data_IF_798651750979
#
_entry.id   IF_798651750979
#
_cell.length_a   1.000
_cell.length_b   1.000
_cell.length_c   1.000
_cell.angle_alpha   90.00
_cell.angle_beta   90.00
_cell.angle_gamma   90.00
#
_symmetry.space_group_name_H-M   'P 1'
#
loop_
_entity.id
_entity.type
_entity.pdbx_description
1 polymer ?
#
# COMPACT_ATOMS: atom_id res chain seq x y z
N UNK A 1 6.69 -4.89 8.66
CA UNK A 1 6.09 -3.16 8.22
C UNK A 1 5.25 -3.45 7.55
N UNK A 2 3.69 -2.68 7.88
CA UNK A 2 2.11 -2.61 6.43
C UNK A 2 2.80 -1.29 5.50
N UNK A 3 2.48 -1.03 4.51
CA UNK A 3 1.88 -0.12 3.67
C UNK A 3 0.77 0.19 3.14
N UNK A 4 0.11 1.30 3.92
CA UNK A 4 -1.13 1.29 3.89
C UNK A 4 -1.56 3.22 2.65
N UNK A 5 -2.48 2.86 1.74
CA UNK A 5 -3.26 3.45 0.80
C UNK A 5 -4.00 3.56 1.44
N UNK A 6 -4.22 4.85 1.92
CA UNK A 6 -5.49 5.94 2.68
C UNK A 6 -6.38 6.36 1.18
N UNK A 7 -7.38 7.07 1.82
CA UNK A 7 -8.70 7.56 0.89
C UNK A 7 -8.63 6.99 -0.69
N UNK A 8 -8.87 5.69 -0.52
CA UNK A 8 -8.92 4.98 -1.66
C UNK A 8 -10.48 5.52 -2.50
N UNK A 9 -11.17 5.75 -1.59
CA UNK A 9 -12.47 6.52 -2.64
C UNK A 9 -11.84 7.72 -3.35
N UNK A 10 -10.68 8.35 -2.79
CA UNK A 10 -10.70 9.55 -4.18
C UNK A 10 -9.83 8.78 -4.95
N UNK A 11 -9.93 7.89 -5.36
CA UNK A 11 -9.08 7.15 -6.80
C UNK A 11 -10.00 7.39 -8.11
N UNK A 12 -11.35 7.12 -7.56
CA UNK A 12 -12.25 7.38 -8.80
C UNK A 12 -13.13 9.01 -8.37
N UNK A 13 -12.86 9.34 -7.34
CA UNK A 13 -13.43 10.47 -7.65
C UNK A 13 -13.07 11.89 -8.59
N UNK A 14 -14.09 12.49 -9.44
CA UNK A 14 -13.66 13.20 -10.64
C UNK A 14 -13.29 14.48 -10.15
N UNK A 15 -13.56 15.19 -9.36
CA UNK A 15 -13.21 16.53 -8.41
C UNK A 15 -11.07 16.49 -8.06
N UNK A 16 -11.01 15.25 -7.69
CA UNK A 16 -10.02 14.99 -6.98
C UNK A 16 -8.69 14.48 -8.25
N UNK A 17 -9.37 13.64 -9.34
CA UNK A 17 -8.67 13.46 -10.50
C UNK A 17 -8.90 14.67 -11.34
N UNK A 18 -9.39 15.46 -11.41
CA UNK A 18 -9.56 16.70 -12.28
C UNK A 18 -8.30 17.97 -11.23
N UNK A 19 -8.39 17.90 -9.78
CA UNK A 19 -7.24 18.90 -9.15
C UNK A 19 -5.92 17.95 -9.00
N UNK A 20 -5.75 16.82 -9.60
CA UNK A 20 -4.44 16.19 -9.89
C UNK A 20 -4.03 16.52 -11.27
N UNK A 21 -4.69 16.18 -11.74
CA UNK A 21 -4.63 16.76 -13.70
C UNK A 21 -3.85 18.22 -13.91
N UNK A 22 -4.67 18.86 -12.97
CA UNK A 22 -4.06 20.46 -12.89
C UNK A 22 -2.85 20.79 -12.50
N UNK A 23 -2.11 19.47 -11.56
CA UNK A 23 -1.18 19.75 -10.99
C UNK A 23 0.25 18.59 -11.73
N UNK A 24 -0.72 18.10 -13.28
CA UNK A 24 0.00 16.91 -13.63
C UNK A 24 0.52 15.67 -13.27
N UNK A 25 -0.45 15.40 -11.97
CA UNK A 25 -0.17 14.16 -10.98
C UNK A 25 -1.53 13.54 -11.85
N UNK A 26 -1.12 12.24 -11.03
CA UNK A 26 -2.04 11.11 -11.06
C UNK A 26 -2.36 9.95 -9.99
N UNK A 27 -3.70 9.63 -9.96
CA UNK A 27 -4.00 8.89 -8.16
C UNK A 27 -2.88 7.72 -8.32
N UNK A 28 -2.66 7.13 -7.27
CA UNK A 28 -1.76 6.23 -7.65
C UNK A 28 -2.18 4.50 -7.72
N UNK A 29 -1.75 3.67 -8.33
CA UNK A 29 -2.41 3.04 -8.70
C UNK A 29 -2.47 1.73 -7.72
N UNK A 30 -3.14 0.85 -7.58
CA UNK A 30 -2.60 -0.33 -6.78
C UNK A 30 -1.67 -1.03 -7.51
N UNK A 31 -1.04 -1.06 -8.80
CA UNK A 31 -0.04 -1.94 -8.99
C UNK A 31 1.63 -1.15 -8.39
N UNK A 32 1.37 0.17 -8.42
CA UNK A 32 2.40 1.39 -7.78
C UNK A 32 2.31 0.99 -6.35
N UNK A 33 1.31 0.82 -5.55
CA UNK A 33 1.34 0.53 -4.02
C UNK A 33 2.43 -0.62 -4.12
N UNK A 34 1.72 -1.78 -4.45
CA UNK A 34 2.51 -2.79 -4.60
C UNK A 34 4.05 -2.98 -4.86
N UNK A 35 4.56 -2.12 -6.04
CA UNK A 35 5.46 -2.14 -6.68
C UNK A 35 6.93 -1.50 -5.06
N UNK A 36 5.77 -0.31 -4.64
CA UNK A 36 6.57 0.50 -3.07
C UNK A 36 6.58 -0.03 -2.22
N UNK A 37 5.63 -1.12 -2.26
CA UNK A 37 5.74 -2.05 -0.91
C UNK A 37 6.83 -3.24 -0.57
N UNK A 38 6.83 -3.91 -1.78
CA UNK A 38 8.27 -4.68 -2.46
C UNK A 38 9.45 -3.85 -2.25
N UNK A 39 9.73 -2.61 -2.86
CA UNK A 39 10.94 -1.66 -3.02
C UNK A 39 11.33 -1.52 -1.11
N UNK A 40 10.23 -1.27 -0.01
CA UNK A 40 10.64 -0.95 1.02
C UNK A 40 10.44 -1.96 1.84
N UNK A 41 10.65 -3.48 1.42
CA UNK A 41 10.14 -4.54 1.91
C UNK A 41 9.44 -4.57 3.18
N UNK A 42 8.07 -3.96 3.04
CA UNK A 42 6.91 -4.25 3.79
C UNK A 42 6.39 -5.15 3.24
N UNK A 43 5.88 -5.85 4.70
CA UNK A 43 5.23 -7.39 4.76
C UNK A 43 3.87 -7.45 3.73
N UNK A 44 3.18 -6.48 3.51
CA UNK A 44 2.19 -6.34 2.49
C UNK A 44 1.62 -4.75 2.38
N UNK A 45 1.09 -4.49 1.18
CA UNK A 45 0.36 -3.37 0.81
C UNK A 45 -1.19 -3.80 1.20
N UNK A 46 -2.25 -2.83 1.55
CA UNK A 46 -3.18 -2.61 1.91
C UNK A 46 -3.60 -1.50 1.65
N UNK A 47 -4.89 -1.29 1.14
CA UNK A 47 -6.10 0.02 0.98
C UNK A 47 -7.34 0.23 1.68
N UNK A 48 -7.24 1.34 2.06
CA UNK A 48 -8.65 1.65 2.91
C UNK A 48 -9.08 3.21 2.36
N UNK A 49 -10.62 2.64 2.84
CA UNK A 49 -11.05 4.29 3.19
C UNK A 49 -11.73 4.62 4.56
N UNK A 50 -11.27 4.91 5.10
CA UNK A 50 -12.15 5.58 6.46
C UNK A 50 -13.33 6.56 6.20
N UNK A 51 -13.60 6.91 4.89
CA UNK A 51 -15.13 7.71 4.70
C UNK A 51 -16.15 6.51 4.41
N UNK A 52 -15.71 5.44 3.52
CA UNK A 52 -16.31 4.48 3.28
C UNK A 52 -16.41 3.66 4.65
N UNK A 53 -15.36 3.75 5.04
CA UNK A 53 -14.83 2.26 6.51
C UNK A 53 -15.12 1.14 5.43
N UNK A 54 -14.54 1.12 4.45
CA UNK A 54 -13.98 -0.03 3.51
C UNK A 54 -12.16 -0.47 4.35
N UNK A 55 -11.74 -1.69 4.42
CA UNK A 55 -10.55 -1.84 4.49
C UNK A 55 -9.49 -1.78 6.17
N UNK A 56 -10.43 -0.77 6.98
CA UNK A 56 -9.90 -0.45 7.86
C UNK A 56 -9.92 -1.48 8.96
N UNK A 57 -11.33 -2.03 9.07
CA UNK A 57 -10.92 -3.75 9.78
C UNK A 57 -9.79 -4.85 9.65
N UNK A 58 -9.65 -4.50 8.14
CA UNK A 58 -8.57 -5.72 7.25
C UNK A 58 -7.10 -5.18 7.97
N UNK A 59 -6.81 -3.98 7.80
CA UNK A 59 -5.71 -3.29 8.10
C UNK A 59 -5.29 -3.34 9.52
N UNK A 60 -6.22 -3.26 10.10
CA UNK A 60 -6.16 -3.45 12.10
C UNK A 60 -5.61 -5.17 11.76
N UNK A 61 -6.84 -5.48 11.69
CA UNK A 61 -6.36 -7.18 11.88
C UNK A 61 -4.88 -7.71 10.88
N UNK A 62 -4.74 -7.52 10.26
CA UNK A 62 -2.87 -7.41 9.51
C UNK A 62 -1.92 -7.17 9.94
N UNK A 63 -2.36 -6.28 10.99
CA UNK A 63 -1.16 -5.05 11.59
C UNK A 63 -0.72 -6.32 12.70
N UNK A 64 -1.71 -6.51 13.55
CA UNK A 64 -1.87 -7.37 14.88
C UNK A 64 -1.36 -8.98 14.45
N UNK A 65 -2.15 -9.26 13.09
CA UNK A 65 -1.07 -10.66 12.20
C UNK A 65 0.34 -10.73 12.10
N UNK A 66 0.30 -9.51 11.76
CA UNK A 66 2.23 -9.61 11.42
C UNK A 66 2.98 -9.14 12.40
N UNK A 67 2.47 -9.10 13.62
CA UNK A 67 3.41 -9.44 15.06
C UNK A 67 3.11 -10.88 15.55
N UNK A 68 1.96 -11.08 15.49
CA UNK A 68 1.53 -12.29 16.04
C UNK A 68 2.42 -13.12 15.36
N UNK A 69 2.34 -13.40 14.16
CA UNK A 69 3.08 -14.32 12.82
C UNK A 69 3.98 -13.63 12.35
N UNK A 70 4.87 -13.56 12.61
CA UNK A 70 6.16 -13.08 11.74
C UNK A 70 6.45 -13.91 10.31
N UNK A 71 5.92 -13.29 9.17
CA UNK A 71 6.67 -13.94 8.17
C UNK A 71 8.40 -13.19 7.91
N UNK A 72 9.24 -14.08 7.53
CA UNK A 72 10.45 -14.16 7.63
C UNK A 72 10.66 -13.26 6.43
N UNK A 73 10.85 -11.79 6.53
CA UNK A 73 11.19 -11.28 5.19
C UNK A 73 12.53 -11.52 4.50
N UNK A 74 11.65 -12.20 3.49
CA UNK A 74 13.32 -12.73 2.72
C UNK A 74 14.63 -11.45 2.35
N UNK A 75 15.35 -11.85 3.21
CA UNK A 75 16.45 -10.56 2.87
C UNK A 75 17.09 -11.66 1.87
N UNK A 76 17.07 -11.10 0.71
CA UNK A 76 17.85 -11.43 -0.86
C UNK A 76 19.06 -11.63 -0.52
N UNK A 77 19.74 -12.99 -0.57
CA UNK A 77 21.54 -13.11 -0.12
C UNK A 77 22.33 -12.14 -1.53
N UNK A 78 22.71 -11.51 -0.84
CA UNK A 78 24.11 -10.97 -2.29
C UNK A 78 24.21 -11.80 -3.28
N UNK A 79 23.98 -12.04 -4.47
CA UNK A 79 24.11 -12.86 -5.88
C UNK A 79 25.69 -12.68 -6.19
N UNK A 80 26.73 -13.27 -5.33
CA UNK A 80 28.24 -13.08 -5.92
C UNK A 80 28.25 -13.99 -7.35
N UNK A 81 28.35 -13.30 -8.46
CA UNK A 81 28.95 -14.32 -10.00
C UNK A 81 30.03 -14.21 -9.50
N UNK A 82 30.72 -15.35 -9.48
CA UNK A 82 32.67 -15.79 -8.91
C UNK A 82 32.97 -16.20 -10.38
#
# INVERSE_FOLDING_TARGET
MLLVGTKKDLRNDPETIKKLKEQSLAPITQHQGNGLAKQIQAVKYMECSALNQEGIKEVFAEAVGAVINPTPVKIRKPCVLL
#
